data_IF_204857951892
#
_entry.id   IF_204857951892
#
_cell.length_a   1.000
_cell.length_b   1.000
_cell.length_c   1.000
_cell.angle_alpha   90.00
_cell.angle_beta   90.00
_cell.angle_gamma   90.00
#
_symmetry.space_group_name_H-M   'P 1'
#
loop_
_entity.id
_entity.type
_entity.pdbx_description
1 polymer ?
#
# COMPACT_ATOMS: atom_id res chain seq x y z
N UNK A 1 -24.11 4.94 -1.81
CA UNK A 1 -23.21 6.44 -1.44
C UNK A 1 -23.44 7.37 -2.57
N UNK A 2 -23.12 8.13 -2.13
CA UNK A 2 -23.93 9.34 -2.64
C UNK A 2 -23.45 9.99 -5.02
N UNK A 3 -24.39 9.93 -4.89
CA UNK A 3 -24.64 10.34 -6.76
C UNK A 3 -23.27 10.75 -6.78
N UNK A 4 -23.09 11.90 -6.58
CA UNK A 4 -22.17 12.96 -6.67
C UNK A 4 -20.56 12.00 -6.57
N UNK A 5 -20.82 11.22 -5.99
CA UNK A 5 -19.33 10.45 -5.54
C UNK A 5 -19.42 9.13 -6.96
N UNK A 6 -20.48 8.43 -7.29
CA UNK A 6 -20.50 7.82 -8.63
C UNK A 6 -20.02 8.37 -9.66
N UNK A 7 -20.46 9.36 -9.79
CA UNK A 7 -20.26 10.54 -11.01
C UNK A 7 -19.03 10.82 -10.98
N UNK A 8 -18.05 11.35 -9.76
CA UNK A 8 -16.42 11.38 -9.78
C UNK A 8 -15.56 10.01 -10.42
N UNK A 9 -16.44 9.24 -9.64
CA UNK A 9 -15.10 7.68 -10.00
C UNK A 9 -15.73 7.53 -11.44
N UNK A 10 -16.95 7.59 -12.00
CA UNK A 10 -16.46 7.18 -13.45
C UNK A 10 -16.43 7.97 -14.16
N UNK A 11 -16.00 9.71 -14.12
CA UNK A 11 -15.20 10.97 -14.48
C UNK A 11 -13.91 10.64 -14.19
N UNK A 12 -13.22 10.15 -13.55
CA UNK A 12 -12.04 9.19 -13.15
C UNK A 12 -11.49 8.24 -13.80
N UNK A 13 -12.40 7.26 -13.97
CA UNK A 13 -12.40 6.21 -15.11
C UNK A 13 -12.35 6.63 -16.91
N UNK A 14 -13.12 7.64 -16.82
CA UNK A 14 -13.07 8.12 -18.66
C UNK A 14 -12.28 8.79 -19.03
N UNK A 15 -11.41 9.56 -18.34
CA UNK A 15 -10.03 9.93 -17.55
C UNK A 15 -8.70 9.48 -18.31
N UNK A 16 -8.99 7.98 -17.65
CA UNK A 16 -8.12 6.95 -17.08
C UNK A 16 -7.80 6.38 -18.50
N UNK A 17 -8.84 5.93 -19.02
CA UNK A 17 -9.45 5.19 -20.47
C UNK A 17 -8.96 6.10 -21.68
N UNK A 18 -9.51 7.15 -21.19
CA UNK A 18 -8.63 8.51 -22.85
C UNK A 18 -7.00 8.31 -22.73
N UNK A 19 -6.61 8.62 -21.73
CA UNK A 19 -5.31 8.48 -21.33
C UNK A 19 -4.51 7.16 -22.21
N UNK A 20 -5.00 5.87 -21.44
CA UNK A 20 -4.73 5.18 -22.21
C UNK A 20 -5.14 4.68 -23.40
N UNK A 21 -6.24 5.11 -24.29
CA UNK A 21 -6.58 4.71 -25.37
C UNK A 21 -5.25 6.11 -26.22
N UNK A 22 -4.89 7.20 -25.64
CA UNK A 22 -3.83 8.09 -26.60
C UNK A 22 -2.64 7.45 -26.27
N UNK A 23 -2.35 6.83 -25.31
CA UNK A 23 -1.01 6.18 -25.06
C UNK A 23 -1.05 5.04 -26.08
N UNK A 24 -1.90 4.43 -26.16
CA UNK A 24 -1.49 2.81 -27.28
C UNK A 24 -2.02 3.25 -28.66
N UNK A 25 -3.07 4.71 -29.16
CA UNK A 25 -2.55 4.75 -30.61
C UNK A 25 -1.81 4.49 -31.11
N UNK A 26 -0.51 5.38 -30.67
CA UNK A 26 0.67 5.40 -32.29
C UNK A 26 0.42 3.65 -32.26
N UNK A 27 0.86 3.10 -31.67
CA UNK A 27 1.12 1.28 -32.01
C UNK A 27 0.52 0.43 -32.79
N UNK A 28 1.05 0.42 -33.95
CA UNK A 28 0.88 -0.57 -35.10
C UNK A 28 0.96 -1.88 -34.61
N UNK A 29 -0.02 -2.61 -33.92
CA UNK A 29 -0.23 -4.05 -33.41
C UNK A 29 -1.62 -4.48 -33.64
N UNK A 30 -2.14 -5.69 -34.69
CA UNK A 30 -3.33 -6.07 -34.20
C UNK A 30 -3.36 -6.67 -32.60
N UNK A 31 -3.27 -6.90 -31.85
CA UNK A 31 -3.55 -6.94 -30.29
C UNK A 31 -3.78 -5.45 -29.76
N UNK A 32 -2.98 -4.50 -30.36
CA UNK A 32 -3.61 -3.14 -29.71
C UNK A 32 -4.41 -2.49 -30.51
N UNK A 33 -4.89 -3.11 -31.09
CA UNK A 33 -5.96 -2.47 -31.94
C UNK A 33 -7.66 -3.25 -31.49
N UNK A 34 -7.44 -4.44 -30.69
CA UNK A 34 -8.33 -5.19 -29.92
C UNK A 34 -8.45 -4.57 -28.61
N UNK A 35 -7.12 -4.02 -27.89
CA UNK A 35 -7.05 -3.36 -26.79
C UNK A 35 -7.89 -1.86 -26.90
N UNK A 36 -7.40 -1.40 -27.87
CA UNK A 36 -7.82 -0.25 -28.37
C UNK A 36 -9.86 -0.14 -28.58
N UNK A 37 -10.24 -1.15 -28.68
CA UNK A 37 -11.50 -1.84 -29.18
C UNK A 37 -12.50 -1.73 -27.89
N UNK A 38 -11.57 -3.08 -26.89
CA UNK A 38 -12.44 -3.26 -25.55
C UNK A 38 -12.13 -1.84 -24.68
N UNK A 39 -11.12 -1.04 -24.80
CA UNK A 39 -10.73 0.19 -23.77
C UNK A 39 -12.39 1.33 -24.85
N UNK A 40 -12.90 1.20 -26.01
CA UNK A 40 -13.99 1.92 -26.35
C UNK A 40 -15.20 1.55 -25.99
N UNK A 41 -15.38 -0.58 -25.94
CA UNK A 41 -16.11 -0.71 -25.12
C UNK A 41 -16.02 0.10 -23.80
N UNK A 42 -15.04 -0.19 -22.76
CA UNK A 42 -15.32 0.05 -21.80
C UNK A 42 -15.68 1.66 -21.28
N UNK A 43 -15.34 2.74 -22.21
CA UNK A 43 -15.54 4.04 -21.84
C UNK A 43 -17.34 4.07 -22.42
N UNK A 44 -17.88 3.76 -23.57
CA UNK A 44 -19.21 3.68 -23.84
C UNK A 44 -20.08 3.21 -22.34
N UNK A 45 -19.63 1.79 -22.09
CA UNK A 45 -20.02 1.23 -21.00
C UNK A 45 -20.00 2.32 -19.83
N UNK A 46 -19.10 2.96 -19.53
CA UNK A 46 -18.53 4.03 -18.26
C UNK A 46 -19.77 4.81 -18.61
N UNK A 47 -19.68 5.67 -19.71
CA UNK A 47 -21.34 6.58 -20.01
C UNK A 47 -22.43 6.50 -19.89
N UNK A 48 -22.61 4.77 -20.02
CA UNK A 48 -24.09 4.65 -20.07
C UNK A 48 -24.20 4.65 -18.53
N UNK A 49 -23.05 4.05 -17.71
CA UNK A 49 -23.59 3.89 -16.42
C UNK A 49 -23.68 5.55 -15.87
N UNK A 50 -22.56 6.32 -16.17
CA UNK A 50 -22.98 7.90 -16.05
C UNK A 50 -24.02 8.59 -15.87
N UNK A 51 -24.56 8.45 -17.23
CA UNK A 51 -26.20 9.30 -17.87
C UNK A 51 -27.32 8.06 -16.96
N UNK A 52 -26.87 7.06 -16.11
CA UNK A 52 -28.13 6.19 -15.55
C UNK A 52 -27.88 6.14 -13.91
N UNK A 53 -26.85 7.20 -13.71
CA UNK A 53 -26.70 6.83 -12.40
C UNK A 53 -27.59 7.07 -11.12
N UNK A 54 -28.42 7.76 -11.63
CA UNK A 54 -29.72 7.37 -10.60
C UNK A 54 -30.34 6.31 -10.44
N UNK A 55 -30.28 5.56 -11.32
CA UNK A 55 -30.84 4.20 -11.73
C UNK A 55 -30.06 3.26 -11.60
N UNK A 56 -28.06 3.06 -11.22
CA UNK A 56 -27.26 2.66 -11.68
C UNK A 56 -27.84 1.07 -10.57
N UNK A 57 -27.37 -0.20 -11.48
CA UNK A 57 -27.78 -1.61 -11.08
C UNK A 57 -26.44 -1.60 -10.74
N UNK A 58 -25.95 -2.86 -9.54
CA UNK A 58 -24.54 -3.62 -9.60
C UNK A 58 -24.36 -4.61 -10.74
N UNK A 59 -25.41 -4.97 -11.42
CA UNK A 59 -25.17 -5.81 -12.94
C UNK A 59 -24.16 -5.05 -13.96
N UNK A 60 -24.69 -3.38 -13.56
CA UNK A 60 -24.26 -2.48 -15.30
C UNK A 60 -22.89 -2.15 -14.89
N UNK A 61 -22.12 -2.40 -13.37
CA UNK A 61 -20.83 -2.29 -12.78
C UNK A 61 -20.15 -2.96 -12.75
N UNK A 62 -20.64 -4.58 -12.83
CA UNK A 62 -20.02 -5.87 -13.34
C UNK A 62 -20.18 -6.08 -14.70
N UNK A 63 -20.60 -5.86 -15.67
CA UNK A 63 -20.77 -5.31 -16.91
C UNK A 63 -19.29 -5.05 -17.51
N UNK A 64 -18.86 -3.94 -16.58
CA UNK A 64 -17.34 -2.67 -16.84
C UNK A 64 -16.14 -3.71 -16.00
N UNK A 65 -16.39 -3.93 -15.10
CA UNK A 65 -15.47 -4.95 -14.92
C UNK A 65 -14.75 -6.05 -15.61
N UNK A 66 -15.92 -7.02 -15.78
CA UNK A 66 -15.83 -7.75 -17.19
C UNK A 66 -15.00 -7.76 -18.06
N UNK A 67 -15.15 -6.00 -18.76
CA UNK A 67 -14.56 -5.87 -19.60
C UNK A 67 -13.11 -5.39 -19.22
N UNK A 68 -12.99 -4.58 -18.20
CA UNK A 68 -11.47 -4.45 -17.21
C UNK A 68 -10.72 -6.19 -17.22
N UNK A 69 -11.36 -6.53 -16.93
CA UNK A 69 -10.32 -8.18 -16.61
C UNK A 69 -9.93 -8.58 -18.40
N UNK A 70 -11.11 -8.81 -18.80
CA UNK A 70 -10.78 -8.70 -20.74
C UNK A 70 -9.03 -7.94 -21.41
N UNK A 71 -9.54 -6.62 -20.67
CA UNK A 71 -8.01 -5.59 -20.91
C UNK A 71 -6.90 -6.65 -19.84
N UNK A 72 -7.29 -6.45 -19.27
CA UNK A 72 -6.44 -7.29 -18.48
C UNK A 72 -5.20 -8.11 -18.56
N UNK A 73 -6.00 -9.10 -19.33
CA UNK A 73 -5.81 -10.57 -20.04
C UNK A 73 -4.87 -10.39 -21.48
N UNK A 74 -5.13 -8.81 -21.83
CA UNK A 74 -4.45 -9.08 -23.09
C UNK A 74 -3.01 -8.35 -22.83
N UNK A 75 -2.76 -7.76 -21.56
CA UNK A 75 -1.04 -7.70 -21.02
C UNK A 75 -0.37 -8.93 -21.38
N UNK A 76 -1.00 -9.92 -21.35
CA UNK A 76 0.32 -11.47 -21.64
C UNK A 76 0.54 -11.22 -23.28
N UNK A 77 -0.14 -10.50 -23.91
CA UNK A 77 0.20 -10.55 -25.16
C UNK A 77 2.17 -9.93 -25.40
N UNK A 78 2.44 -11.10 -26.33
CA UNK A 78 4.11 -10.60 -26.61
C UNK A 78 4.18 -9.55 -27.37
N UNK A 79 2.51 -8.62 -27.93
CA UNK A 79 2.78 -7.72 -29.13
C UNK A 79 2.83 -6.76 -28.05
N UNK A 80 3.06 -6.89 -26.71
CA UNK A 80 2.62 -5.52 -25.57
C UNK A 80 4.32 -5.02 -25.12
N UNK A 81 5.30 -6.08 -25.72
CA UNK A 81 6.98 -5.69 -25.20
C UNK A 81 7.70 -4.40 -26.53
N UNK A 82 6.91 -3.70 -26.15
CA UNK A 82 6.91 -2.20 -26.47
C UNK A 82 7.10 -1.12 -25.54
N UNK A 83 7.42 0.07 -26.04
CA UNK A 83 7.60 1.07 -24.94
C UNK A 83 6.21 2.19 -24.80
N UNK A 84 5.32 2.32 -23.99
CA UNK A 84 4.50 3.97 -23.92
C UNK A 84 5.83 5.21 -24.27
N UNK A 85 5.39 5.68 -25.43
CA UNK A 85 5.73 7.17 -25.90
C UNK A 85 4.79 8.27 -24.44
N UNK A 86 4.20 7.96 -24.43
CA UNK A 86 3.40 8.66 -23.70
C UNK A 86 4.06 8.91 -22.50
N UNK A 87 4.31 10.57 -21.70
CA UNK A 87 5.46 10.85 -20.72
C UNK A 87 4.94 10.39 -19.62
N UNK A 88 3.29 10.33 -19.41
CA UNK A 88 2.49 9.76 -18.32
C UNK A 88 3.08 8.06 -17.57
N UNK A 89 3.56 7.35 -18.73
CA UNK A 89 4.11 5.96 -18.51
C UNK A 89 5.48 6.35 -18.51
N UNK A 90 6.30 7.03 -18.67
CA UNK A 90 7.94 7.19 -18.15
C UNK A 90 8.28 5.90 -19.39
N UNK A 91 8.51 5.71 -20.52
CA UNK A 91 8.58 4.80 -21.70
C UNK A 91 8.81 3.44 -20.89
N UNK A 92 7.38 3.08 -19.74
CA UNK A 92 7.28 1.56 -19.08
C UNK A 92 6.59 0.89 -20.73
N UNK A 93 6.78 -0.85 -20.60
CA UNK A 93 6.16 -1.47 -21.33
C UNK A 93 4.79 -1.51 -21.36
N UNK A 94 4.48 -1.50 -22.43
CA UNK A 94 2.98 -1.32 -22.84
C UNK A 94 1.89 -2.08 -22.05
N UNK A 95 2.86 -3.25 -21.99
CA UNK A 95 2.04 -4.50 -21.35
C UNK A 95 2.19 -3.91 -19.29
N UNK A 96 2.90 -3.39 -19.21
CA UNK A 96 3.29 -2.77 -17.32
C UNK A 96 2.06 -1.52 -17.44
N UNK A 97 1.85 -1.05 -18.09
CA UNK A 97 0.99 0.45 -17.96
C UNK A 97 0.00 -0.03 -18.26
N UNK A 98 -0.55 -1.11 -19.43
CA UNK A 98 -1.98 -2.06 -19.36
C UNK A 98 -2.18 -2.32 -18.23
N UNK A 99 -1.03 -3.48 -17.60
CA UNK A 99 -2.06 -4.48 -16.16
C UNK A 99 -2.16 -2.91 -15.22
N UNK A 100 -1.41 -1.51 -14.67
CA UNK A 100 -1.37 -0.90 -13.73
C UNK A 100 -2.30 -0.28 -14.02
N UNK A 101 -3.00 0.35 -15.40
CA UNK A 101 -4.28 0.84 -15.86
C UNK A 101 -5.48 0.13 -15.14
N UNK A 102 -5.24 -1.52 -15.63
CA UNK A 102 -6.65 -2.60 -15.50
C UNK A 102 -6.60 -2.57 -14.27
N UNK A 103 -5.84 -2.68 -13.29
CA UNK A 103 -5.64 -2.69 -11.89
C UNK A 103 -6.41 -1.53 -11.15
N UNK A 104 -5.83 -0.09 -11.36
CA UNK A 104 -6.73 0.83 -10.75
C UNK A 104 -8.20 1.15 -11.59
N UNK A 105 -8.70 0.93 -13.04
CA UNK A 105 -9.96 0.39 -13.21
C UNK A 105 -10.42 0.06 -12.57
N UNK A 106 -10.33 -1.81 -12.38
CA UNK A 106 -11.14 -2.75 -11.45
C UNK A 106 -11.31 -1.95 -9.95
N UNK A 107 -10.19 -1.44 -9.75
CA UNK A 107 -10.49 -0.85 -8.08
C UNK A 107 -11.56 0.39 -8.08
N UNK A 108 -11.94 1.26 -9.12
CA UNK A 108 -12.42 2.05 -9.20
C UNK A 108 -14.42 1.53 -9.52
N UNK A 109 -14.31 0.35 -10.52
CA UNK A 109 -15.52 -0.85 -10.47
C UNK A 109 -15.89 -1.36 -9.22
N UNK A 110 -15.03 -1.79 -8.47
CA UNK A 110 -14.89 -2.36 -7.27
C UNK A 110 -15.77 -1.48 -6.36
N UNK A 111 -14.91 -0.30 -6.00
CA UNK A 111 -15.56 0.85 -4.82
C UNK A 111 -17.10 1.63 -5.74
N UNK A 112 -17.42 1.28 -6.78
CA UNK A 112 -18.95 1.85 -7.02
C UNK A 112 -19.65 0.73 -6.81
N UNK A 113 -19.61 -0.88 -7.26
CA UNK A 113 -20.15 -1.78 -6.43
C UNK A 113 -20.20 -2.03 -5.10
N UNK A 114 -19.40 -1.65 -4.28
CA UNK A 114 -19.42 -1.88 -2.71
C UNK A 114 -20.57 -0.34 -2.83
N UNK A 115 -20.14 0.73 -3.26
CA UNK A 115 -21.36 1.59 -2.66
C UNK A 115 -22.62 1.96 -3.22
N UNK A 116 -22.66 0.25 -4.19
CA UNK A 116 -24.64 0.51 -4.84
C UNK A 116 -25.40 -0.56 -3.73
N UNK A 117 -24.45 -0.83 -1.96
CA UNK A 117 -24.93 -1.86 -1.54
C UNK A 117 -25.11 -2.76 -1.56
N UNK A 118 -24.30 -3.33 -2.20
CA UNK A 118 -23.93 -5.29 -1.97
C UNK A 118 -24.27 -6.08 -0.89
N UNK A 119 -24.32 -7.02 -0.69
CA UNK A 119 -24.32 -7.46 0.54
C UNK A 119 -23.01 -7.79 0.92
N UNK A 120 -22.96 -8.10 2.21
CA UNK A 120 -21.89 -8.49 2.98
C UNK A 120 -20.53 -9.22 2.44
N UNK A 121 -20.85 -10.29 1.64
CA UNK A 121 -20.11 -11.29 1.08
C UNK A 121 -19.28 -10.24 -0.28
N UNK A 122 -20.50 -10.13 -1.22
CA UNK A 122 -20.02 -9.15 -2.65
C UNK A 122 -19.22 -8.42 -1.82
N UNK A 123 -19.36 -7.35 -0.96
CA UNK A 123 -18.05 -6.64 -0.52
C UNK A 123 -16.98 -6.96 -0.32
N UNK A 124 -17.02 -8.30 0.69
CA UNK A 124 -15.66 -9.26 1.38
C UNK A 124 -15.13 -9.71 -0.56
N UNK A 125 -15.40 -10.00 -1.42
CA UNK A 125 -14.90 -10.38 -2.54
C UNK A 125 -14.51 -9.46 -3.02
N UNK A 126 -14.61 -8.21 -2.91
CA UNK A 126 -14.05 -7.02 -3.91
C UNK A 126 -13.28 -6.02 -3.38
N UNK A 127 -12.65 -7.10 -2.09
CA UNK A 127 -11.83 -6.07 -1.03
C UNK A 127 -10.42 -6.60 -1.43
N UNK A 128 -9.84 -5.88 -1.75
CA UNK A 128 -8.27 -5.75 -2.40
C UNK A 128 -7.41 -6.99 -1.47
N UNK A 129 -6.25 -7.36 -1.84
CA UNK A 129 -5.57 -8.07 -0.89
C UNK A 129 -4.20 -7.05 -0.12
N UNK A 130 -3.83 -7.22 1.20
CA UNK A 130 -3.13 -6.18 1.54
C UNK A 130 -2.02 -6.16 0.77
N UNK A 131 -1.17 -4.71 0.71
CA UNK A 131 -0.54 -4.36 -0.33
C UNK A 131 1.16 -5.08 0.30
N UNK A 132 2.35 -4.74 -0.81
CA UNK A 132 3.75 -4.15 0.14
C UNK A 132 3.62 -3.05 0.39
N UNK A 133 4.05 -2.96 1.95
CA UNK A 133 4.55 -2.35 2.76
C UNK A 133 5.31 -2.75 4.28
N UNK A 134 5.75 -1.65 4.97
CA UNK A 134 6.23 -1.64 6.27
C UNK A 134 5.77 -2.67 6.88
N UNK A 135 4.24 -2.44 6.97
CA UNK A 135 4.22 -3.38 7.89
C UNK A 135 2.57 -3.73 7.13
N UNK A 136 2.19 -5.01 7.63
CA UNK A 136 1.27 -5.58 7.26
C UNK A 136 1.05 -6.94 8.35
N UNK A 137 -0.55 -7.15 8.85
CA UNK A 137 -1.27 -8.06 9.42
C UNK A 137 -2.32 -9.35 9.33
N UNK A 138 -2.48 -9.75 10.14
CA UNK A 138 -3.12 -11.06 10.25
C UNK A 138 -3.60 -11.16 11.35
N UNK A 139 -4.91 -12.35 11.44
CA UNK A 139 -5.74 -12.83 12.30
C UNK A 139 -4.86 -14.01 12.74
N UNK A 140 -3.93 -14.46 13.58
CA UNK A 140 -3.51 -15.83 14.58
C UNK A 140 -4.79 -16.19 15.00
N UNK A 141 -5.12 -17.31 14.53
CA UNK A 141 -5.96 -18.24 14.76
C UNK A 141 -6.09 -18.99 15.76
N UNK A 142 -5.04 -19.10 16.42
CA UNK A 142 -4.90 -19.84 17.89
C UNK A 142 -4.69 -19.25 18.70
N UNK A 143 -4.14 -18.07 18.62
CA UNK A 143 -3.93 -16.89 19.80
C UNK A 143 -5.43 -16.12 19.71
N UNK A 144 -6.35 -16.07 18.85
CA UNK A 144 -7.31 -14.96 18.43
C UNK A 144 -6.82 -13.65 18.53
N UNK A 145 -5.76 -13.11 18.30
CA UNK A 145 -5.34 -12.00 18.43
C UNK A 145 -4.81 -11.71 16.73
N UNK A 146 -4.58 -10.14 16.66
CA UNK A 146 -3.93 -9.28 15.30
C UNK A 146 -2.98 -9.47 15.46
N UNK A 147 -1.83 -9.99 14.89
CA UNK A 147 -0.36 -10.17 14.64
C UNK A 147 -0.11 -9.22 13.16
N UNK A 148 1.55 -8.99 13.73
CA UNK A 148 2.04 -8.08 12.60
C UNK A 148 2.50 -9.68 11.92
N UNK A 149 2.62 -9.62 10.19
CA UNK A 149 3.09 -10.99 9.51
C UNK A 149 4.19 -10.63 9.20
N UNK A 150 5.06 -11.58 9.16
CA UNK A 150 6.63 -11.61 8.77
C UNK A 150 6.30 -11.70 7.07
N UNK A 151 7.12 -10.87 6.03
CA UNK A 151 7.31 -11.09 4.83
C UNK A 151 8.73 -11.69 4.73
N UNK A 152 9.11 -12.84 4.34
CA UNK A 152 10.44 -13.33 4.16
C UNK A 152 10.91 -12.73 2.73
N UNK A 153 12.27 -12.12 2.43
CA UNK A 153 12.36 -11.75 1.86
C UNK A 153 12.29 -12.75 0.00
N UNK A 154 11.96 -11.86 -0.94
CA UNK A 154 11.83 -12.65 -2.24
C UNK A 154 12.20 -12.29 -3.18
N UNK A 155 13.88 -12.48 -3.25
CA UNK A 155 14.37 -11.93 -4.33
C UNK A 155 14.03 -12.23 -5.95
N UNK A 156 14.19 -11.90 -7.27
CA UNK A 156 13.71 -12.01 -8.21
C UNK A 156 14.27 -13.17 -8.37
N UNK A 157 13.42 -14.81 -8.67
CA UNK A 157 14.29 -15.91 -9.39
C UNK A 157 15.04 -16.44 -9.71
N UNK A 158 15.20 -15.48 -11.03
CA UNK A 158 16.61 -15.09 -11.85
C UNK A 158 17.46 -14.67 -11.55
N UNK A 159 17.69 -13.91 -9.85
CA UNK A 159 18.72 -12.83 -9.32
C UNK A 159 19.33 -13.53 -8.14
N UNK A 160 18.58 -14.44 -7.61
CA UNK A 160 17.88 -14.86 -6.24
C UNK A 160 19.53 -14.86 -5.50
N UNK A 161 20.12 -15.65 -6.41
CA UNK A 161 21.81 -16.21 -5.35
C UNK A 161 22.41 -15.02 -5.45
N UNK A 162 22.76 -14.12 -6.38
CA UNK A 162 23.44 -12.85 -6.20
C UNK A 162 22.64 -12.02 -5.38
N UNK A 163 21.44 -11.66 -4.80
CA UNK A 163 20.49 -10.76 -4.15
C UNK A 163 20.43 -11.07 -2.59
N UNK A 164 20.54 -12.88 -2.63
CA UNK A 164 20.82 -13.44 -0.84
C UNK A 164 22.63 -13.02 -0.45
N UNK A 165 23.49 -13.40 -1.93
CA UNK A 165 25.05 -13.55 -1.35
C UNK A 165 25.05 -11.74 -1.41
N UNK A 166 24.85 -10.76 -1.49
CA UNK A 166 24.99 -9.44 -1.60
C UNK A 166 24.13 -8.97 -0.18
N UNK A 167 23.22 -9.27 0.45
CA UNK A 167 22.48 -9.51 1.42
C UNK A 167 23.75 -9.78 2.55
N UNK A 168 24.09 -11.16 2.44
CA UNK A 168 24.60 -11.84 3.57
C UNK A 168 25.85 -10.81 3.74
N UNK A 169 26.52 -10.46 2.67
CA UNK A 169 27.73 -9.60 2.89
C UNK A 169 27.52 -8.09 3.95
N UNK A 170 26.19 -7.76 3.20
CA UNK A 170 25.88 -6.37 3.93
C UNK A 170 25.61 -6.60 5.33
N UNK A 171 24.78 -7.48 5.61
CA UNK A 171 24.73 -8.04 7.14
C UNK A 171 26.11 -8.14 7.80
N UNK A 172 26.78 -8.88 7.41
CA UNK A 172 28.30 -9.24 7.77
C UNK A 172 28.81 -7.75 7.92
N UNK A 173 29.09 -6.63 7.20
CA UNK A 173 29.50 -5.74 7.17
C UNK A 173 28.79 -4.50 7.81
N UNK A 174 27.29 -4.64 7.96
CA UNK A 174 26.38 -3.97 9.00
C UNK A 174 26.59 -4.15 10.31
N UNK A 175 27.68 -5.48 10.77
CA UNK A 175 27.97 -5.53 12.20
C UNK A 175 29.04 -5.36 12.70
N UNK A 176 29.94 -5.55 11.34
CA UNK A 176 31.18 -4.69 11.83
C UNK A 176 31.20 -3.17 12.25
N UNK A 177 30.21 -2.42 10.89
CA UNK A 177 29.96 -1.04 11.10
C UNK A 177 28.90 -0.51 12.67
N UNK A 178 28.20 -1.33 13.41
CA UNK A 178 27.61 -1.16 14.47
C UNK A 178 28.26 -1.42 15.37
N UNK A 179 29.75 -2.45 15.05
CA UNK A 179 30.22 -2.74 16.47
C UNK A 179 31.10 -1.34 16.26
N UNK A 180 31.80 -1.18 15.73
CA UNK A 180 32.84 0.54 15.88
C UNK A 180 31.75 1.62 16.26
N UNK A 181 30.73 1.65 16.06
CA UNK A 181 30.19 2.89 15.81
C UNK A 181 29.54 3.00 17.60
N UNK A 182 29.10 1.64 17.92
CA UNK A 182 28.65 1.62 19.48
C UNK A 182 30.01 2.19 20.41
N UNK A 183 31.02 1.34 20.07
CA UNK A 183 32.71 1.97 20.72
C UNK A 183 33.02 3.03 20.44
N UNK A 184 32.08 4.23 19.60
CA UNK A 184 32.40 5.70 19.53
C UNK A 184 31.50 6.85 20.48
N UNK A 185 31.72 7.98 20.21
CA UNK A 185 31.25 8.76 21.10
C UNK A 185 29.94 9.53 19.98
N UNK A 186 29.30 8.48 19.36
CA UNK A 186 28.61 8.80 18.44
C UNK A 186 27.10 9.48 19.05
N UNK A 187 26.05 9.99 18.54
CA UNK A 187 25.12 10.36 19.32
C UNK A 187 24.17 9.31 19.92
N UNK A 188 23.03 8.62 20.42
CA UNK A 188 22.18 7.99 21.11
C UNK A 188 21.99 7.85 19.99
N UNK A 189 21.04 8.47 19.33
CA UNK A 189 19.78 8.56 17.99
C UNK A 189 20.85 7.94 16.88
N UNK A 190 21.98 8.27 16.36
CA UNK A 190 22.91 7.97 15.38
C UNK A 190 22.74 6.35 15.56
N UNK A 191 23.54 5.67 17.19
CA UNK A 191 23.51 4.11 17.07
C UNK A 191 22.39 3.70 16.97
N UNK A 192 21.14 3.73 18.03
CA UNK A 192 20.16 3.42 17.80
C UNK A 192 19.20 3.28 16.30
N UNK A 193 19.74 4.17 15.34
CA UNK A 193 19.30 4.01 13.51
C UNK A 193 19.96 2.92 13.36
N UNK A 194 21.22 2.77 13.46
CA UNK A 194 21.88 1.57 12.95
C UNK A 194 21.69 0.34 13.23
N UNK A 195 21.57 0.37 14.71
CA UNK A 195 21.17 -0.89 15.49
C UNK A 195 20.31 -1.63 14.98
N UNK A 196 18.73 -0.63 14.72
CA UNK A 196 17.59 -0.79 14.33
C UNK A 196 17.76 -1.59 12.79
N UNK A 197 17.95 -0.71 11.90
CA UNK A 197 18.64 -1.26 10.65
C UNK A 197 19.33 -2.73 10.68
N UNK A 198 20.13 -2.93 11.25
CA UNK A 198 20.81 -4.23 11.25
C UNK A 198 19.99 -5.05 11.95
N UNK A 199 19.11 -5.23 13.08
CA UNK A 199 18.24 -5.87 13.23
C UNK A 199 17.35 -6.40 12.35
N UNK A 200 16.67 -5.19 11.29
CA UNK A 200 15.84 -5.69 9.88
C UNK A 200 16.46 -6.10 9.30
N UNK A 201 17.60 -5.92 8.99
CA UNK A 201 18.11 -6.77 8.20
C UNK A 201 18.50 -8.68 8.68
N UNK A 202 18.86 -8.84 9.47
CA UNK A 202 19.10 -10.11 10.09
C UNK A 202 17.72 -10.55 10.47
N UNK A 203 16.68 -9.78 10.87
CA UNK A 203 15.46 -10.73 10.91
C UNK A 203 14.98 -11.01 9.36
N UNK A 204 15.56 -10.79 8.67
CA UNK A 204 14.72 -11.39 7.17
C UNK A 204 13.01 -11.20 6.75
N UNK A 205 12.61 -9.94 7.77
CA UNK A 205 10.80 -9.85 8.12
C UNK A 205 10.02 -9.47 6.92
N UNK A 206 11.01 -8.56 6.02
CA UNK A 206 10.31 -7.40 5.13
C UNK A 206 11.18 -6.49 4.50
N UNK A 207 11.18 -6.35 3.46
CA UNK A 207 12.05 -5.41 2.60
C UNK A 207 11.97 -4.16 2.58
N UNK A 208 10.91 -3.87 2.77
CA UNK A 208 10.23 -2.80 3.17
C UNK A 208 10.43 -1.67 4.60
N UNK A 209 10.33 -2.38 5.43
CA UNK A 209 10.53 -2.10 6.46
C UNK A 209 12.37 -1.52 6.55
N UNK A 210 13.25 -2.63 6.06
CA UNK A 210 14.86 -2.42 6.11
C UNK A 210 14.65 -1.10 5.29
N UNK A 211 13.90 -0.59 4.38
CA UNK A 211 14.47 0.01 3.28
C UNK A 211 13.74 1.56 4.20
N UNK A 212 13.03 1.60 4.88
CA UNK A 212 12.59 2.64 5.95
C UNK A 212 13.62 3.25 6.65
N UNK A 213 13.80 1.70 7.45
CA UNK A 213 15.29 2.01 8.22
C UNK A 213 16.61 2.82 8.21
N UNK A 214 16.52 2.05 6.78
CA UNK A 214 17.91 2.30 5.48
C UNK A 214 17.85 4.02 5.33
N UNK A 215 16.72 4.59 4.91
CA UNK A 215 16.04 5.55 4.95
C UNK A 215 16.71 6.87 6.20
N UNK A 216 15.96 6.12 6.99
CA UNK A 216 16.10 6.86 8.17
C UNK A 216 17.72 7.24 9.35
N UNK A 217 18.34 6.11 8.73
CA UNK A 217 19.79 5.81 9.19
C UNK A 217 20.45 6.82 8.49
N UNK A 218 20.47 6.77 7.00
CA UNK A 218 20.67 7.66 6.06
C UNK A 218 20.09 9.08 6.32
N UNK A 219 19.68 9.18 6.84
CA UNK A 219 18.79 10.73 7.13
C UNK A 219 19.27 11.58 8.65
N UNK A 220 19.56 10.28 9.26
CA UNK A 220 20.33 10.23 10.74
C UNK A 220 21.92 11.00 10.67
N UNK A 221 22.42 10.06 10.26
CA UNK A 221 23.87 10.26 9.84
C UNK A 221 24.26 11.43 9.07
N UNK A 222 23.51 12.13 8.26
CA UNK A 222 23.51 13.51 7.25
C UNK A 222 23.55 14.30 8.24
N UNK A 223 22.96 14.81 9.29
CA UNK A 223 22.69 15.09 10.87
C UNK A 223 23.99 15.47 11.82
N UNK A 224 24.40 14.61 11.05
CA UNK A 224 25.90 14.41 12.06
C UNK A 224 27.25 14.03 11.75
N UNK A 225 27.68 14.77 10.74
CA UNK A 225 28.93 15.03 9.63
C UNK A 225 29.81 15.27 10.47
N UNK A 226 29.09 16.48 11.56
CA UNK A 226 30.88 17.40 11.94
C UNK A 226 30.55 16.62 13.39
N UNK A 227 30.15 15.60 13.87
CA UNK A 227 30.39 14.93 14.44
C UNK A 227 31.07 13.83 14.80
N UNK A 228 31.55 13.22 13.64
CA UNK A 228 32.02 12.04 13.02
C UNK A 228 33.49 12.29 12.98
N UNK A 229 34.12 11.39 12.63
CA UNK A 229 35.70 11.37 11.91
C UNK A 229 35.53 10.82 10.37
N UNK A 230 36.70 11.92 9.40
CA UNK A 230 35.77 11.75 7.93
C UNK A 230 35.79 9.83 7.56
N UNK A 231 36.19 9.01 7.95
CA UNK A 231 36.72 7.85 8.32
C UNK A 231 35.45 6.96 8.20
N UNK A 232 34.79 7.35 9.50
CA UNK A 232 33.28 6.93 10.54
C UNK A 232 32.53 6.84 9.55
N UNK A 233 32.43 8.52 9.36
CA UNK A 233 31.34 8.79 8.14
C UNK A 233 30.97 8.28 6.61
N UNK A 234 32.47 8.08 6.58
CA UNK A 234 32.19 7.28 4.92
C UNK A 234 31.73 6.27 5.37
N UNK A 235 32.42 5.12 6.42
CA UNK A 235 31.56 3.43 6.26
C UNK A 235 30.51 3.84 6.47
N UNK A 236 30.00 4.39 7.77
CA UNK A 236 28.27 4.49 7.69
C UNK A 236 27.72 4.35 6.60
N UNK A 237 28.59 5.98 5.48
CA UNK A 237 27.59 6.11 4.34
C UNK A 237 27.73 4.90 3.22
N UNK A 238 29.00 4.32 3.37
CA UNK A 238 29.11 3.05 2.52
C UNK A 238 27.73 1.84 2.83
N UNK A 239 27.89 1.55 4.53
CA UNK A 239 26.53 1.38 4.31
C UNK A 239 25.52 1.30 4.15
N UNK A 240 25.07 2.74 4.28
CA UNK A 240 23.77 3.01 3.86
C UNK A 240 23.57 2.96 2.36
N UNK A 241 24.65 3.41 1.62
CA UNK A 241 24.54 3.11 0.29
C UNK A 241 24.52 1.46 -0.33
N UNK A 242 25.18 0.92 0.53
CA UNK A 242 25.34 -1.03 0.08
C UNK A 242 24.09 -1.61 0.14
N UNK A 243 23.50 -0.68 1.42
CA UNK A 243 21.67 -1.68 2.05
C UNK A 243 20.58 -1.01 0.61
N UNK A 244 20.68 0.29 0.49
CA UNK A 244 20.24 0.70 -0.86
C UNK A 244 20.33 -0.05 -2.23
N UNK A 245 21.62 -0.13 -2.47
CA UNK A 245 21.91 -1.20 -3.82
C UNK A 245 21.18 -2.85 -3.75
N UNK A 246 21.17 -3.33 -2.07
CA UNK A 246 20.72 -4.32 -2.05
C UNK A 246 18.96 -4.41 -2.11
N UNK A 247 18.46 -3.90 -1.62
CA UNK A 247 17.34 -3.58 -1.70
C UNK A 247 16.28 -3.05 -3.18
N UNK A 248 17.35 -2.34 -3.97
CA UNK A 248 17.06 -2.45 -5.31
C UNK A 248 16.96 -3.96 -6.05
N UNK A 249 17.18 -4.77 -5.71
CA UNK A 249 17.35 -6.35 -6.33
C UNK A 249 16.20 -6.77 -5.95
N UNK A 250 15.20 -6.25 -4.32
CA UNK A 250 14.20 -6.74 -4.59
C UNK A 250 12.47 -6.38 -5.36
N UNK A 251 11.99 -6.49 -6.15
CA UNK A 251 11.02 -6.14 -6.69
C UNK A 251 9.70 -5.30 -5.98
N UNK A 252 9.62 -6.55 -4.48
CA UNK A 252 8.63 -5.43 -3.31
C UNK A 252 9.13 -4.19 -3.24
N UNK A 253 10.30 -3.72 -2.91
CA UNK A 253 10.95 -2.19 -2.48
C UNK A 253 10.81 -1.25 -3.41
N UNK A 254 10.96 -1.61 -5.30
CA UNK A 254 11.06 -1.49 -6.38
C UNK A 254 9.58 -0.33 -6.82
N UNK A 255 8.77 -1.45 -6.49
CA UNK A 255 7.65 -1.56 -6.45
C UNK A 255 6.70 -0.12 -5.57
N UNK A 256 7.39 -0.37 -4.18
CA UNK A 256 7.21 0.30 -3.12
C UNK A 256 7.65 1.65 -3.81
N UNK A 257 8.60 2.25 -3.76
CA UNK A 257 9.30 2.83 -4.44
C UNK A 257 8.43 3.73 -5.14
N UNK A 258 8.25 2.76 -6.24
CA UNK A 258 7.30 3.63 -7.73
C UNK A 258 6.17 4.15 -7.25
N UNK A 259 5.65 3.58 -6.05
CA UNK A 259 4.07 3.40 -5.94
C UNK A 259 4.27 5.61 -5.17
N UNK A 260 5.62 5.23 -4.18
CA UNK A 260 5.87 6.52 -3.06
C UNK A 260 5.69 7.76 -3.81
N UNK A 261 6.64 7.63 -5.24
CA UNK A 261 6.58 9.05 -5.92
C UNK A 261 5.29 9.55 -6.39
N UNK A 262 3.98 8.63 -6.98
CA UNK A 262 2.90 9.15 -6.76
C UNK A 262 1.76 9.34 -5.86
N UNK A 263 2.20 9.24 -4.76
CA UNK A 263 1.53 9.80 -3.25
C UNK A 263 2.22 11.16 -3.02
N UNK A 264 0.44 11.83 -3.33
CA UNK A 264 0.34 13.17 -3.54
C UNK A 264 -0.62 13.77 -2.35
N UNK A 265 -0.15 13.69 -1.18
CA UNK A 265 -1.02 14.16 -0.17
C UNK A 265 -0.40 15.66 0.56
N UNK A 266 -0.99 16.22 1.17
CA UNK A 266 -1.07 17.81 1.44
C UNK A 266 -0.55 17.58 3.21
N UNK A 267 0.45 18.40 3.78
CA UNK A 267 0.61 18.38 5.51
C UNK A 267 -0.15 18.35 6.06
N UNK A 268 -0.98 18.96 5.87
CA UNK A 268 -2.97 18.37 7.03
C UNK A 268 -3.16 17.48 6.41
N UNK A 269 -3.18 16.38 5.47
CA UNK A 269 -3.62 15.43 5.25
C UNK A 269 -2.32 14.01 6.18
N UNK A 270 -1.24 14.85 6.04
CA UNK A 270 -0.67 13.92 7.11
C UNK A 270 -0.26 14.19 7.83
N UNK A 271 -0.50 15.08 8.64
CA UNK A 271 -0.86 15.30 9.96
C UNK A 271 -2.01 14.29 10.58
N UNK A 272 -2.97 14.52 10.15
CA UNK A 272 -4.79 13.91 9.96
C UNK A 272 -4.15 12.10 10.07
N UNK A 273 -3.76 11.90 9.24
CA UNK A 273 -3.07 10.04 9.24
C UNK A 273 -2.41 9.59 10.40
N UNK A 274 -1.40 10.43 11.11
CA UNK A 274 -0.35 10.65 12.09
C UNK A 274 -1.18 10.43 12.76
N UNK A 275 -1.91 11.11 13.26
CA UNK A 275 -2.67 11.31 14.57
C UNK A 275 -3.45 9.90 14.49
N UNK A 276 -4.19 9.93 13.30
CA UNK A 276 -4.97 8.74 12.90
C UNK A 276 -4.47 7.48 13.54
N UNK A 277 -3.39 7.07 13.10
CA UNK A 277 -2.56 5.69 13.63
C UNK A 277 -1.85 6.36 14.88
N UNK A 278 -1.75 7.06 15.29
CA UNK A 278 -1.24 6.94 17.67
C UNK A 278 -2.71 6.43 18.06
N UNK A 279 -3.69 7.28 17.81
CA UNK A 279 -4.91 6.78 18.28
C UNK A 279 -5.01 5.60 18.43
N UNK A 280 -5.42 5.31 17.02
CA UNK A 280 -5.34 3.73 16.73
C UNK A 280 -4.79 2.48 17.09
N UNK A 281 -3.23 2.95 17.59
CA UNK A 281 -2.06 2.49 18.56
C UNK A 281 -2.42 2.22 19.94
N UNK A 282 -2.85 3.46 20.51
CA UNK A 282 -3.71 3.92 21.98
C UNK A 282 -4.98 2.95 22.27
N UNK A 283 -5.37 2.83 21.31
CA UNK A 283 -6.91 2.15 21.29
C UNK A 283 -6.39 0.39 21.35
N UNK A 284 -5.28 0.27 20.39
CA UNK A 284 -5.30 -1.19 20.31
C UNK A 284 -4.17 -1.69 21.75
N UNK A 285 -3.19 -0.80 22.25
CA UNK A 285 -2.70 -1.04 23.55
C UNK A 285 -3.70 -1.64 24.51
N UNK A 286 -4.89 -1.09 24.17
CA UNK A 286 -5.63 -1.62 25.89
C UNK A 286 -6.39 -2.72 25.33
N UNK A 287 -6.22 -3.43 24.01
CA UNK A 287 -7.16 -4.24 23.36
C UNK A 287 -6.71 -5.42 23.60
N UNK A 288 -7.30 -6.72 24.01
CA UNK A 288 -6.44 -8.00 24.54
C UNK A 288 -6.54 -8.27 22.82
N UNK A 289 -6.96 -8.05 21.99
CA UNK A 289 -6.98 -8.81 20.83
C UNK A 289 -6.25 -8.49 19.59
N UNK A 290 -5.00 -7.18 19.95
CA UNK A 290 -3.95 -7.44 19.36
C UNK A 290 -2.45 -7.59 20.37
N UNK A 291 -1.33 -7.98 19.23
CA UNK A 291 -0.40 -8.75 19.82
C UNK A 291 0.72 -6.89 20.08
N UNK A 292 1.38 -6.87 21.25
CA UNK A 292 1.88 -5.48 21.24
C UNK A 292 2.36 -4.86 20.14
N UNK A 293 3.10 -5.75 19.29
CA UNK A 293 3.51 -5.42 18.19
C UNK A 293 3.12 -4.43 16.84
N UNK A 294 1.73 -4.83 16.89
CA UNK A 294 0.56 -4.51 16.39
C UNK A 294 0.44 -2.61 16.40
N UNK A 295 0.27 -1.99 17.65
CA UNK A 295 0.24 -0.50 18.51
C UNK A 295 1.69 -0.34 17.92
N UNK A 296 2.64 -1.14 18.13
CA UNK A 296 4.28 -0.54 17.98
C UNK A 296 4.56 0.20 16.48
N UNK A 297 4.02 -1.62 15.17
CA UNK A 297 3.83 -1.03 14.16
C UNK A 297 3.14 0.26 13.71
N UNK A 298 1.92 0.74 14.13
CA UNK A 298 1.21 1.83 13.99
C UNK A 298 2.19 3.04 14.74
N UNK A 299 2.80 3.09 15.59
CA UNK A 299 3.33 4.23 16.21
C UNK A 299 4.79 4.34 15.27
N UNK A 300 5.68 3.39 15.20
CA UNK A 300 6.69 3.33 14.19
C UNK A 300 6.65 3.68 12.91
N UNK A 301 5.01 3.74 12.35
CA UNK A 301 4.76 4.06 10.99
C UNK A 301 4.62 5.51 10.83
N UNK A 302 4.18 6.08 12.01
CA UNK A 302 3.56 7.54 12.17
C UNK A 302 4.90 8.12 12.89
N UNK A 303 5.85 7.80 13.08
CA UNK A 303 7.25 8.33 14.06
C UNK A 303 8.04 8.87 13.01
N UNK A 304 8.25 8.02 11.51
CA UNK A 304 9.00 8.21 10.54
C UNK A 304 8.56 9.30 9.74
N UNK A 305 7.13 9.72 9.94
CA UNK A 305 6.91 11.05 9.24
C UNK A 305 6.94 12.08 9.90
N UNK A 306 6.71 12.14 11.39
CA UNK A 306 6.76 13.10 12.24
C UNK A 306 7.79 14.03 12.68
N UNK A 307 9.39 13.34 12.15
CA UNK A 307 10.47 14.12 12.44
C UNK A 307 11.04 15.20 11.42
N UNK A 308 10.16 15.33 10.40
CA UNK A 308 10.21 15.77 9.15
C UNK A 308 9.30 17.24 8.78
N UNK A 309 9.69 18.18 8.66
CA UNK A 309 8.70 19.56 8.39
C UNK A 309 8.26 19.02 6.29
N UNK A 310 9.12 18.62 5.71
CA UNK A 310 8.60 17.76 4.75
C UNK A 310 9.06 16.20 4.24
N UNK A 311 7.98 15.37 4.95
CA UNK A 311 8.01 13.90 4.98
C UNK A 311 8.76 13.21 4.07
N UNK A 312 9.48 12.13 3.13
CA UNK A 312 9.90 11.85 2.25
C UNK A 312 8.78 10.81 1.95
N UNK A 313 8.01 11.20 1.15
CA UNK A 313 7.05 10.29 0.03
C UNK A 313 7.14 8.59 -0.03
N UNK A 314 8.24 8.07 0.38
CA UNK A 314 8.19 6.54 1.13
C UNK A 314 8.10 6.69 2.58
N UNK A 315 8.41 7.53 3.39
CA UNK A 315 7.73 7.55 4.74
C UNK A 315 6.08 7.69 4.88
N UNK A 316 5.58 8.87 4.08
CA UNK A 316 4.13 9.28 4.07
C UNK A 316 3.64 7.65 3.24
N UNK A 317 3.96 7.26 2.48
CA UNK A 317 3.45 6.03 1.94
C UNK A 317 3.33 4.46 2.74
N UNK A 318 4.61 4.78 3.85
CA UNK A 318 4.11 3.46 4.89
C UNK A 318 3.47 3.96 5.35
N UNK A 319 3.07 4.82 6.33
CA UNK A 319 1.82 5.34 7.40
C UNK A 319 0.86 5.09 6.52
N UNK A 320 0.54 5.59 5.33
CA UNK A 320 -1.04 5.46 4.36
C UNK A 320 -1.15 3.54 4.43
N UNK A 321 -0.16 2.93 3.78
CA UNK A 321 -0.54 1.74 3.40
C UNK A 321 -0.45 0.68 4.73
N UNK A 322 0.29 1.14 5.82
CA UNK A 322 0.19 0.14 7.22
C UNK A 322 -1.00 0.43 7.28
N UNK A 323 -2.03 1.87 7.64
CA UNK A 323 -3.35 1.98 7.98
C UNK A 323 -4.39 1.03 7.16
N UNK A 324 -4.06 1.41 5.22
CA UNK A 324 -4.79 0.63 4.28
C UNK A 324 -4.87 -0.30 4.56
N UNK A 325 -3.68 -1.53 5.19
CA UNK A 325 -3.26 -2.78 5.62
C UNK A 325 -4.16 -3.55 6.42
N UNK A 326 -4.15 -2.57 7.73
CA UNK A 326 -4.53 -2.77 8.61
C UNK A 326 -6.20 -2.98 8.62
N UNK A 327 -6.66 -1.61 7.87
CA UNK A 327 -8.37 -1.55 7.32
C UNK A 327 -8.61 -2.60 6.50
N UNK A 328 -7.73 -3.30 5.86
CA UNK A 328 -8.45 -4.42 4.75
C UNK A 328 -8.04 -5.92 5.94
N UNK A 329 -7.63 -5.75 6.68
CA UNK A 329 -7.20 -7.00 7.32
C UNK A 329 -9.20 -7.03 8.37
N UNK A 330 -9.23 -5.78 8.95
CA UNK A 330 -9.94 -5.87 9.89
C UNK A 330 -11.43 -5.44 8.71
N UNK A 331 -11.73 -5.09 7.80
CA UNK A 331 -12.71 -5.27 6.98
C UNK A 331 -13.61 -6.62 6.52
N UNK A 332 -12.06 -7.29 6.08
CA UNK A 332 -12.33 -8.64 5.13
C UNK A 332 -12.19 -9.74 6.52
N UNK A 333 -12.28 -9.39 7.90
CA UNK A 333 -12.58 -10.55 8.88
C UNK A 333 -14.12 -10.29 9.38
N UNK A 334 -14.12 -8.90 9.48
CA UNK A 334 -15.65 -8.50 9.94
C UNK A 334 -17.18 -9.18 8.71
N UNK A 335 -16.60 -8.69 7.56
CA UNK A 335 -17.84 -9.72 6.63
C UNK A 335 -18.05 -10.87 6.23
N UNK A 336 -16.72 -11.42 7.29
CA UNK A 336 -17.13 -13.12 6.45
C UNK A 336 -18.55 -14.15 7.29
N UNK A 337 -18.77 -14.58 6.47
CA UNK A 337 -19.53 -15.39 6.51
C UNK A 337 -19.52 -16.69 7.21
N UNK A 338 -18.75 -17.21 6.80
CA UNK A 338 -18.14 -18.45 7.36
C UNK A 338 -17.34 -18.87 7.94
N UNK A 339 -17.02 -18.45 9.03
CA UNK A 339 -15.22 -19.09 9.59
C UNK A 339 -15.76 -20.03 10.62
N UNK A 340 -14.87 -21.33 10.56
CA UNK A 340 -14.73 -21.94 11.81
C UNK A 340 -15.06 -21.42 13.10
N UNK A 341 -14.49 -19.83 13.89
CA UNK A 341 -14.80 -19.20 15.02
C UNK A 341 -15.59 -18.07 14.64
N UNK A 342 -16.98 -17.93 15.35
CA UNK A 342 -17.84 -16.93 15.78
C UNK A 342 -16.83 -15.57 16.42
N UNK A 343 -16.00 -16.09 17.29
CA UNK A 343 -15.36 -15.05 17.92
C UNK A 343 -14.17 -14.32 17.17
N UNK A 344 -13.49 -15.06 15.94
CA UNK A 344 -12.82 -13.98 15.00
C UNK A 344 -13.58 -13.21 14.46
N UNK A 345 -14.86 -13.03 14.27
CA UNK A 345 -15.43 -12.39 13.93
C UNK A 345 -16.17 -11.56 14.41
N UNK A 346 -16.43 -11.40 16.19
CA UNK A 346 -16.58 -10.70 16.91
C UNK A 346 -15.91 -9.79 17.84
N UNK A 347 -14.58 -10.05 17.18
CA UNK A 347 -13.38 -9.47 17.93
C UNK A 347 -12.96 -8.28 16.55
N UNK A 348 -12.99 -9.23 15.45
CA UNK A 348 -12.64 -7.93 14.42
C UNK A 348 -13.73 -6.90 14.46
N UNK A 349 -15.16 -6.91 14.66
CA UNK A 349 -16.44 -6.05 14.29
C UNK A 349 -16.67 -5.25 16.33
N UNK A 350 -15.80 -5.85 17.25
CA UNK A 350 -15.50 -5.01 18.27
C UNK A 350 -14.26 -4.17 17.27
N UNK A 351 -13.07 -4.43 17.00
CA UNK A 351 -12.01 -3.76 16.77
C UNK A 351 -12.50 -2.41 15.80
N UNK A 352 -13.04 -2.84 14.51
CA UNK A 352 -13.87 -1.86 13.77
C UNK A 352 -14.94 -1.07 14.65
N UNK A 353 -15.43 -1.33 15.77
CA UNK A 353 -16.43 -0.10 16.45
C UNK A 353 -14.80 0.59 17.01
N UNK A 354 -14.25 0.29 17.57
CA UNK A 354 -13.05 1.14 18.27
C UNK A 354 -12.54 1.99 17.22
N UNK A 355 -11.98 1.36 16.02
CA UNK A 355 -11.12 2.18 14.97
C UNK A 355 -11.92 3.36 14.41
N UNK A 356 -13.56 2.89 14.25
CA UNK A 356 -14.34 4.02 13.55
C UNK A 356 -14.60 5.17 14.73
N UNK A 357 -14.54 4.57 15.91
CA UNK A 357 -15.17 5.77 16.81
C UNK A 357 -14.02 6.86 17.23
N UNK A 358 -12.34 6.07 16.73
CA UNK A 358 -10.99 6.85 17.15
C UNK A 358 -10.95 8.14 15.65
N UNK A 359 -11.25 7.54 13.80
CA UNK A 359 -10.38 7.77 13.34
C UNK A 359 -11.20 9.00 12.61
N UNK A 360 -10.57 10.20 12.14
CA UNK A 360 -10.86 11.20 11.82
C UNK A 360 -11.97 11.16 10.82
N UNK A 361 -12.69 12.51 10.34
CA UNK A 361 -13.60 12.16 9.14
C UNK A 361 -12.51 12.44 7.96
N UNK A 362 -11.71 12.77 7.87
CA UNK A 362 -10.93 12.73 6.77
C UNK A 362 -9.91 11.51 6.42
N UNK A 363 -10.15 10.36 7.51
CA UNK A 363 -9.32 9.46 7.06
C UNK A 363 -9.48 8.92 5.93
N UNK A 364 -11.04 8.23 5.71
CA UNK A 364 -10.77 7.51 4.66
C UNK A 364 -10.93 8.35 2.95
N UNK A 365 -11.00 9.89 3.00
CA UNK A 365 -11.04 10.48 1.60
C UNK A 365 -9.50 10.75 1.80
N UNK A 366 -8.28 10.98 2.22
CA UNK A 366 -7.19 10.93 2.38
C UNK A 366 -6.41 9.52 1.90
N UNK A 367 -6.98 8.61 2.69
CA UNK A 367 -5.94 6.69 2.18
C UNK A 367 -6.51 6.65 0.76
N UNK A 368 -8.04 7.64 0.34
CA UNK A 368 -8.11 7.39 -0.95
C UNK A 368 -7.60 8.04 -2.09
N UNK A 369 -6.72 9.24 -2.09
CA UNK A 369 -6.18 10.03 -2.82
C UNK A 369 -4.81 8.95 -2.85
N UNK A 370 -4.49 7.98 -2.22
CA UNK A 370 -3.10 7.49 -2.71
C UNK A 370 -3.83 6.00 -4.00
N UNK A 371 -2.42 5.81 -4.71
CA UNK A 371 -2.59 4.97 -5.50
C UNK A 371 -3.03 3.81 -5.13
N UNK A 372 -4.19 3.32 -5.55
CA UNK A 372 -4.87 1.98 -4.53
C UNK A 372 -5.30 1.95 -3.66
N UNK A 373 -5.69 3.15 -3.06
CA UNK A 373 -6.76 3.37 -1.59
C UNK A 373 -7.89 3.43 -1.95
N UNK A 374 -8.50 3.59 -3.73
CA UNK A 374 -9.62 4.10 -3.77
C UNK A 374 -10.64 3.84 -3.33
N UNK A 375 -10.97 2.49 -2.92
CA UNK A 375 -12.16 1.46 -1.86
C UNK A 375 -12.31 1.65 -0.76
N UNK A 376 -11.11 2.77 -0.13
CA UNK A 376 -11.29 2.72 1.32
C UNK A 376 -12.63 3.40 1.75
N UNK A 377 -12.07 4.52 1.15
CA UNK A 377 -14.38 5.59 1.35
C UNK A 377 -15.61 5.00 1.20
N UNK A 378 -15.02 3.98 0.12
CA UNK A 378 -16.59 3.31 -0.46
C UNK A 378 -16.32 2.27 0.92
N UNK A 379 -15.93 1.78 1.29
CA UNK A 379 -15.94 0.53 2.62
C UNK A 379 -16.24 1.18 3.96
N UNK A 380 -15.67 1.99 4.14
CA UNK A 380 -15.68 3.21 5.52
C UNK A 380 -17.35 3.55 5.45
N UNK A 381 -17.79 3.84 4.40
CA UNK A 381 -18.73 4.34 4.04
C UNK A 381 -20.11 3.10 4.77
N UNK A 382 -19.50 2.37 3.63
CA UNK A 382 -20.40 0.95 4.37
C UNK A 382 -20.52 0.34 5.90
N UNK A 383 -19.42 -0.05 6.23
CA UNK A 383 -19.55 -0.13 7.89
C UNK A 383 -20.19 1.15 8.44
N UNK A 384 -19.92 1.85 8.41
CA UNK A 384 -20.61 3.16 9.19
C UNK A 384 -22.22 2.92 8.72
N UNK A 385 -22.22 2.96 7.64
CA UNK A 385 -23.73 2.62 7.82
C UNK A 385 -24.52 0.87 8.17
N UNK A 386 -24.17 -0.05 8.46
CA UNK A 386 -23.78 -0.71 8.52
C UNK A 386 -23.35 -1.22 10.20
N UNK A 387 -23.18 0.01 11.29
CA UNK A 387 -22.19 -0.40 12.42
C UNK A 387 -23.25 -1.05 13.42
N UNK A 388 -24.70 -0.86 13.21
CA UNK A 388 -25.67 -0.92 14.11
C UNK A 388 -26.11 -2.87 14.07
N UNK A 389 -25.03 -3.91 12.73
CA UNK A 389 -24.93 -4.57 12.83
C UNK A 389 -24.03 -5.35 12.99
N UNK A 390 -23.12 -4.90 13.45
CA UNK A 390 -21.90 -4.90 14.04
C UNK A 390 -21.94 -4.95 15.37
N UNK A 391 -22.76 -4.69 16.22
CA UNK A 391 -22.92 -4.60 17.93
C UNK A 391 -23.39 -5.83 18.16
N UNK A 392 -22.37 -6.69 19.17
CA UNK A 392 -23.08 -8.00 19.50
C UNK A 392 -24.41 -7.93 20.54
N UNK A 393 -25.10 -8.31 20.44
CA UNK A 393 -26.72 -8.55 20.93
C UNK A 393 -26.05 -9.00 22.77
#
# INVERSE_FOLDING_TARGET
>A
MDRARILNLLDTMEVRIERLQKAFAPIASPAVHDILQLLRQLKIKAGRCRSKVDVLEPASIADLRETIDNIRNFASSPDLNVQLIDPVYENRLARDGLLEEADFLARLANGMLIGLNLTANDVRELLPAQKPAAFRFAYDNDNQKIVVVDEPFRPDPKQAEIALAALEEIISQGQDVNDDLQQSNASPRLKAAFVRLQERLIAHRNIVQVGQCNQTAGRVLKGHVEELSSSQFEQLRAQVEGVSAVLAQFPEWRHFSENAVRTNLDNDAIAELTADALLLAQQLKKSVHAVAEVPQALEEAAEWVKEQDEPDKRDVLSLVRTLENFWSLLTKNALAKEIKSETKKMIAKGIILATLSVLSVGFASNIAKVPGGEWIEATFAYLKAHIQTFIPK
#
